data_IF_306265140805
#
_entry.id   IF_306265140805
#
_cell.length_a   1.000
_cell.length_b   1.000
_cell.length_c   1.000
_cell.angle_alpha   90.00
_cell.angle_beta   90.00
_cell.angle_gamma   90.00
#
_symmetry.space_group_name_H-M   'P 1'
#
loop_
_entity.id
_entity.type
_entity.pdbx_description
1 polymer ?
#
# COMPACT_ATOMS: atom_id res chain seq x y z
N UNK A 1 41.93 -10.23 -3.82
CA UNK A 1 40.31 -10.47 -3.20
C UNK A 1 39.12 -9.95 -3.10
N UNK A 2 39.20 -8.65 -3.40
CA UNK A 2 38.37 -7.71 -3.36
C UNK A 2 37.54 -7.63 -4.80
N UNK A 3 38.14 -8.70 -5.79
CA UNK A 3 37.14 -7.85 -7.40
C UNK A 3 35.87 -9.12 -7.38
N UNK A 4 35.74 -10.44 -6.76
CA UNK A 4 34.82 -11.29 -6.48
C UNK A 4 33.34 -10.96 -5.95
N UNK A 5 33.59 -9.86 -5.10
CA UNK A 5 32.39 -9.27 -4.49
C UNK A 5 31.66 -8.43 -5.24
N UNK A 6 31.98 -7.66 -6.28
CA UNK A 6 31.38 -6.87 -7.37
C UNK A 6 30.74 -7.51 -8.48
N UNK A 7 30.86 -8.70 -8.64
CA UNK A 7 30.42 -9.93 -9.46
C UNK A 7 29.29 -10.17 -8.62
N UNK A 8 29.06 -10.81 -7.55
CA UNK A 8 27.69 -11.21 -6.74
C UNK A 8 26.67 -10.24 -6.41
N UNK A 9 27.23 -9.07 -6.41
CA UNK A 9 26.27 -7.35 -6.60
C UNK A 9 25.63 -7.80 -7.60
N UNK A 10 26.07 -8.10 -8.74
CA UNK A 10 25.42 -7.93 -10.12
C UNK A 10 24.82 -9.20 -10.25
N UNK A 11 24.81 -10.57 -9.78
CA UNK A 11 23.87 -11.39 -9.92
C UNK A 11 22.46 -11.60 -8.81
N UNK A 12 22.94 -10.47 -7.73
CA UNK A 12 21.79 -10.58 -6.68
C UNK A 12 20.56 -9.50 -6.95
N UNK A 13 20.74 -8.88 -8.00
CA UNK A 13 19.67 -7.58 -8.18
C UNK A 13 18.43 -8.00 -9.51
N UNK A 14 17.77 -9.27 -8.81
CA UNK A 14 16.81 -9.44 -9.69
C UNK A 14 15.30 -8.34 -8.68
N UNK A 15 15.60 -7.39 -8.29
CA UNK A 15 14.74 -6.18 -7.49
C UNK A 15 13.82 -6.08 -8.99
N UNK A 16 12.53 -6.64 -8.72
CA UNK A 16 11.38 -6.56 -9.43
C UNK A 16 10.64 -5.38 -8.38
N UNK A 17 10.81 -4.32 -8.72
CA UNK A 17 10.34 -3.06 -8.66
C UNK A 17 9.52 -3.06 -7.94
N UNK A 18 8.71 -3.00 -6.96
CA UNK A 18 7.37 -3.04 -6.72
C UNK A 18 6.74 -1.64 -7.05
N UNK A 19 5.41 -2.02 -7.90
CA UNK A 19 4.65 -1.05 -7.88
C UNK A 19 3.67 -0.85 -8.00
N UNK A 20 3.01 0.57 -7.34
CA UNK A 20 1.36 0.51 -6.99
C UNK A 20 0.40 0.06 -8.70
N UNK A 21 -0.10 -0.91 -8.13
CA UNK A 21 -1.13 -1.45 -9.55
C UNK A 21 -1.79 -0.72 -9.88
N UNK A 22 -2.11 0.61 -8.96
CA UNK A 22 -3.36 1.54 -9.86
C UNK A 22 -2.61 2.66 -10.20
N UNK A 23 -1.49 3.62 -9.97
CA UNK A 23 -0.41 4.29 -10.36
C UNK A 23 0.48 3.87 -10.98
N UNK A 24 0.69 2.60 -11.14
CA UNK A 24 2.60 2.22 -11.66
C UNK A 24 3.70 2.66 -11.02
N UNK A 25 3.77 3.82 -10.32
CA UNK A 25 4.68 4.22 -9.31
C UNK A 25 5.29 3.21 -8.33
N UNK A 26 6.82 2.81 -8.96
CA UNK A 26 7.60 2.36 -7.73
C UNK A 26 7.84 2.97 -6.30
N UNK A 27 8.35 2.07 -5.26
CA UNK A 27 8.18 2.35 -4.33
C UNK A 27 9.21 3.34 -3.61
N UNK A 28 10.38 3.70 -4.70
CA UNK A 28 11.07 5.38 -4.36
C UNK A 28 10.25 5.73 -4.66
N UNK A 29 9.43 6.26 -5.31
CA UNK A 29 8.52 7.16 -6.23
C UNK A 29 7.06 7.81 -5.08
N UNK A 30 6.84 6.97 -3.96
CA UNK A 30 5.85 7.07 -2.93
C UNK A 30 5.90 6.72 -1.45
N UNK A 31 5.54 7.67 -0.77
CA UNK A 31 5.86 8.00 0.51
C UNK A 31 5.64 6.34 1.20
N UNK A 32 4.42 5.73 0.46
CA UNK A 32 4.22 4.33 1.54
C UNK A 32 3.72 3.79 0.34
N UNK A 33 4.12 2.14 0.69
CA UNK A 33 3.39 1.24 -0.28
C UNK A 33 2.99 0.36 0.20
N UNK A 34 1.75 -0.36 0.12
CA UNK A 34 1.18 -1.14 0.85
C UNK A 34 1.22 -2.33 0.07
N UNK A 35 1.46 -3.69 0.74
CA UNK A 35 1.84 -5.25 -0.30
C UNK A 35 0.56 -6.03 0.03
N UNK A 36 -0.03 -6.30 -0.81
CA UNK A 36 -1.10 -7.85 -0.48
C UNK A 36 -0.59 -8.94 -1.29
N UNK A 37 -1.71 -10.20 -1.24
CA UNK A 37 -1.27 -11.39 -1.68
C UNK A 37 -0.79 -11.16 -3.33
N UNK A 38 -1.54 -10.37 -4.20
CA UNK A 38 -1.48 -10.27 -5.51
C UNK A 38 -1.57 -8.74 -5.70
N UNK A 39 -1.56 -7.24 -5.50
CA UNK A 39 -2.03 -6.27 -5.47
C UNK A 39 -0.86 -5.15 -4.69
N UNK A 40 -0.60 -3.98 -4.72
CA UNK A 40 0.20 -3.48 -4.39
C UNK A 40 -0.87 -1.60 -4.55
N UNK A 41 -0.90 -1.11 -3.66
CA UNK A 41 -1.45 0.17 -3.40
C UNK A 41 -0.78 1.00 -2.72
N UNK A 42 -0.01 2.58 -3.30
CA UNK A 42 0.28 3.36 -2.30
C UNK A 42 -0.27 4.65 -1.77
N UNK A 43 0.26 5.07 -1.22
CA UNK A 43 -0.49 6.08 -0.05
C UNK A 43 -1.51 7.21 -0.48
N UNK A 44 -0.96 7.57 -1.78
CA UNK A 44 -1.86 8.43 -2.93
C UNK A 44 -3.12 8.11 -3.02
N UNK A 45 -2.57 6.60 -3.98
CA UNK A 45 -3.64 5.84 -4.58
C UNK A 45 -5.04 5.72 -3.20
N UNK A 46 -4.75 5.09 -2.20
CA UNK A 46 -5.49 5.23 -0.70
C UNK A 46 -6.28 6.34 -0.33
N UNK A 47 -6.16 7.66 -0.46
CA UNK A 47 -6.88 8.87 -0.46
C UNK A 47 -7.65 9.15 -1.56
N UNK A 48 -7.61 9.10 -3.05
CA UNK A 48 -8.01 8.65 -4.01
C UNK A 48 -8.84 8.21 -3.66
N UNK A 49 -9.17 7.05 -3.56
CA UNK A 49 -9.89 6.12 -3.44
C UNK A 49 -11.18 6.20 -2.39
N UNK A 50 -10.45 6.48 -0.84
CA UNK A 50 -10.97 6.63 -0.05
C UNK A 50 -12.41 7.88 -0.56
N UNK A 51 -11.53 9.02 -0.82
CA UNK A 51 -12.25 10.10 -1.58
C UNK A 51 -13.53 9.54 -2.55
N UNK A 52 -13.10 8.78 -3.19
CA UNK A 52 -14.19 8.35 -4.46
C UNK A 52 -15.18 7.47 -3.65
N UNK A 53 -15.12 6.36 -2.88
CA UNK A 53 -16.17 6.12 -1.96
C UNK A 53 -17.26 7.02 -0.89
N UNK A 54 -16.55 7.49 -0.23
CA UNK A 54 -16.81 8.92 0.81
C UNK A 54 -17.86 9.79 0.08
N UNK A 55 -17.38 10.19 -1.46
CA UNK A 55 -18.51 10.56 -2.24
C UNK A 55 -19.65 9.44 -3.03
N UNK A 56 -19.97 8.11 -2.85
CA UNK A 56 -20.79 7.53 -2.88
C UNK A 56 -21.53 6.50 -1.95
N UNK A 57 -21.62 7.31 -0.66
CA UNK A 57 -22.39 6.78 0.25
C UNK A 57 -21.19 5.83 1.54
N UNK A 58 -20.13 6.00 1.48
CA UNK A 58 -18.74 6.05 2.36
C UNK A 58 -18.79 4.15 2.34
N UNK A 59 -17.89 3.78 3.56
CA UNK A 59 -18.44 2.75 3.56
C UNK A 59 -18.91 2.00 4.41
N UNK A 60 -19.46 0.94 4.87
CA UNK A 60 -20.53 0.44 5.35
C UNK A 60 -19.79 0.87 7.24
N UNK A 61 -20.40 0.74 8.17
CA UNK A 61 -19.95 0.07 9.36
C UNK A 61 -19.39 -1.45 9.22
N UNK A 62 -18.25 -1.43 9.12
CA UNK A 62 -17.72 -2.91 9.67
C UNK A 62 -18.31 -3.26 10.78
N UNK A 63 -19.08 -4.22 10.95
CA UNK A 63 -19.57 -4.95 12.25
C UNK A 63 -19.13 -4.79 13.40
N UNK A 64 -17.88 -4.30 13.55
CA UNK A 64 -17.23 -4.01 14.71
C UNK A 64 -17.14 -2.82 15.70
N UNK A 65 -18.47 -1.96 15.04
CA UNK A 65 -18.51 -0.66 15.60
C UNK A 65 -20.07 -0.90 16.68
N UNK A 66 -20.36 -1.53 16.58
CA UNK A 66 -21.81 -1.72 17.56
C UNK A 66 -21.33 -2.21 18.51
N UNK A 67 -20.81 -1.01 19.55
CA UNK A 67 -20.52 -0.31 20.97
C UNK A 67 -20.61 1.21 21.31
N UNK A 68 -21.19 1.85 20.95
CA UNK A 68 -21.83 2.56 21.55
C UNK A 68 -23.26 2.57 21.87
N UNK A 69 -23.44 1.80 22.51
CA UNK A 69 -24.59 1.77 23.25
C UNK A 69 -24.20 1.86 24.93
N UNK A 70 -24.81 3.37 26.13
CA UNK A 70 -24.79 3.56 27.08
C UNK A 70 -23.44 4.34 27.36
N UNK A 71 -24.11 5.31 27.42
CA UNK A 71 -23.82 6.93 28.51
C UNK A 71 -23.91 7.87 28.30
N UNK A 72 -25.27 8.22 28.50
CA UNK A 72 -26.01 9.61 28.34
C UNK A 72 -26.72 9.51 29.52
N UNK A 73 -25.95 9.47 30.90
CA UNK A 73 -26.80 9.85 32.01
C UNK A 73 -26.96 11.51 32.27
#
# INVERSE_FOLDING_TARGET
MARKLAVIARLLRMQSTLRCSFCGKDADQVGRLVAGPSVYICDECIKTCVAVVEQHGGFPPSRAAEQDGLNHA
#
